data_IF_942688004160
#
_entry.id   IF_942688004160
#
_cell.length_a   1.000
_cell.length_b   1.000
_cell.length_c   1.000
_cell.angle_alpha   90.00
_cell.angle_beta   90.00
_cell.angle_gamma   90.00
#
_symmetry.space_group_name_H-M   'P 1'
#
loop_
_entity.id
_entity.type
_entity.pdbx_description
1 polymer ?
#
# COMPACT_ATOMS: atom_id res chain seq x y z
N UNK A 1 -5.03 4.07 -45.98
CA UNK A 1 -5.88 4.77 -45.05
C UNK A 1 -7.01 3.60 -43.92
N UNK A 2 -7.19 2.50 -43.66
CA UNK A 2 -8.29 1.56 -42.77
C UNK A 2 -7.36 1.31 -42.12
N UNK A 3 -5.82 1.38 -41.96
CA UNK A 3 -5.41 0.87 -40.51
C UNK A 3 -4.88 1.74 -39.37
N UNK A 4 -4.90 3.16 -39.87
CA UNK A 4 -4.52 4.33 -39.15
C UNK A 4 -5.57 4.22 -38.12
N UNK A 5 -6.99 4.39 -38.32
CA UNK A 5 -7.47 5.26 -37.81
C UNK A 5 -8.02 3.86 -36.28
N UNK A 6 -7.80 2.51 -36.27
CA UNK A 6 -7.62 1.46 -35.87
C UNK A 6 -6.69 1.64 -35.13
N UNK A 7 -5.30 2.02 -35.20
CA UNK A 7 -4.27 1.99 -34.43
C UNK A 7 -4.57 3.31 -33.31
N UNK A 8 -4.76 4.28 -33.98
CA UNK A 8 -5.08 5.31 -33.14
C UNK A 8 -6.13 5.26 -32.02
N UNK A 9 -7.35 4.21 -32.86
CA UNK A 9 -8.23 4.38 -31.27
C UNK A 9 -7.73 2.93 -30.81
N UNK A 10 -7.02 1.78 -30.79
CA UNK A 10 -6.50 1.35 -29.48
C UNK A 10 -5.21 2.06 -28.96
N UNK A 11 -4.66 2.76 -28.89
CA UNK A 11 -4.03 3.60 -28.62
C UNK A 11 -4.40 4.76 -27.73
N UNK A 12 -5.40 5.21 -28.04
CA UNK A 12 -6.48 5.91 -27.09
C UNK A 12 -7.11 5.20 -25.96
N UNK A 13 -7.99 4.06 -26.26
CA UNK A 13 -8.03 3.10 -25.21
C UNK A 13 -7.26 2.80 -24.30
N UNK A 14 -5.96 2.45 -25.03
CA UNK A 14 -5.16 1.65 -24.33
C UNK A 14 -4.47 3.06 -23.28
N UNK A 15 -4.48 4.24 -23.64
CA UNK A 15 -4.31 5.50 -22.86
C UNK A 15 -5.11 5.80 -22.07
N UNK A 16 -6.44 5.70 -22.00
CA UNK A 16 -7.38 5.64 -21.19
C UNK A 16 -7.56 5.24 -20.42
N UNK A 17 -7.40 3.48 -20.55
CA UNK A 17 -7.43 2.56 -19.52
C UNK A 17 -5.88 2.51 -18.10
N UNK A 18 -4.80 3.20 -19.17
CA UNK A 18 -3.55 3.37 -18.34
C UNK A 18 -3.87 4.50 -17.02
N UNK A 19 -4.40 5.56 -17.73
CA UNK A 19 -4.96 6.96 -16.58
C UNK A 19 -6.10 6.60 -15.68
N UNK A 20 -6.79 5.90 -16.10
CA UNK A 20 -7.77 5.17 -15.07
C UNK A 20 -7.00 4.11 -13.97
N UNK A 21 -6.39 3.50 -14.53
CA UNK A 21 -5.34 2.36 -13.19
C UNK A 21 -4.93 3.36 -12.66
N UNK A 22 -4.35 4.28 -13.34
CA UNK A 22 -3.53 5.34 -12.44
C UNK A 22 -4.10 6.51 -11.16
N UNK A 23 -5.23 6.73 -11.63
CA UNK A 23 -6.09 7.47 -10.59
C UNK A 23 -6.81 6.76 -9.76
N UNK A 24 -7.01 5.31 -9.95
CA UNK A 24 -7.74 4.51 -8.87
C UNK A 24 -6.41 4.03 -7.93
N UNK A 25 -5.46 4.06 -8.21
CA UNK A 25 -4.26 3.50 -7.11
C UNK A 25 -3.91 4.70 -6.97
N UNK A 26 -3.98 5.66 -7.16
CA UNK A 26 -4.01 7.25 -6.14
C UNK A 26 -4.65 7.33 -5.37
N UNK A 27 -5.67 6.88 -5.81
CA UNK A 27 -7.24 7.36 -4.58
C UNK A 27 -7.12 6.50 -3.70
N UNK A 28 -6.99 4.89 -3.83
CA UNK A 28 -6.82 3.84 -3.38
C UNK A 28 -5.99 4.15 -1.87
N UNK A 29 -4.44 4.87 -2.49
CA UNK A 29 -3.25 5.29 -1.15
C UNK A 29 -3.97 6.65 -0.43
N UNK A 30 -4.81 7.33 -0.75
CA UNK A 30 -5.08 8.90 -0.44
C UNK A 30 -5.92 8.38 0.77
N UNK A 31 -7.27 7.56 0.55
CA UNK A 31 -8.06 7.10 0.97
C UNK A 31 -7.21 6.00 2.46
N UNK A 32 -6.53 5.38 2.02
CA UNK A 32 -5.44 4.35 3.16
C UNK A 32 -4.65 5.44 3.77
N UNK A 33 -3.98 6.58 3.40
CA UNK A 33 -3.34 7.24 4.50
C UNK A 33 -4.54 8.11 5.20
N UNK A 34 -5.87 8.46 4.83
CA UNK A 34 -6.84 9.05 6.03
C UNK A 34 -7.06 8.31 6.59
N UNK A 35 -7.21 7.01 6.35
CA UNK A 35 -7.73 5.43 7.48
C UNK A 35 -6.65 5.25 8.70
N UNK A 36 -4.76 5.79 8.12
CA UNK A 36 -3.95 5.19 9.36
C UNK A 36 -4.95 6.88 10.30
N UNK A 37 -4.33 6.00 11.80
CA UNK A 37 -4.82 7.24 13.06
C UNK A 37 -3.49 7.55 13.01
N UNK A 38 -3.23 9.59 13.06
CA UNK A 38 -2.81 10.05 13.33
C UNK A 38 -2.12 9.95 14.67
N UNK A 39 -0.68 9.89 14.43
CA UNK A 39 -0.13 10.01 16.18
C UNK A 39 -0.30 11.25 17.05
N UNK A 40 -0.97 11.60 17.65
CA UNK A 40 -1.49 12.78 18.00
C UNK A 40 -0.19 13.35 19.16
N UNK A 41 0.99 12.45 19.61
CA UNK A 41 1.62 12.71 20.20
C UNK A 41 3.19 12.73 19.33
N UNK A 42 2.77 12.41 18.19
CA UNK A 42 3.89 12.96 17.00
C UNK A 42 5.17 11.87 16.61
N UNK A 43 4.97 10.83 17.53
CA UNK A 43 6.39 9.66 17.85
C UNK A 43 6.45 9.16 16.62
N UNK A 44 5.44 8.35 15.57
CA UNK A 44 5.77 8.13 14.58
C UNK A 44 4.81 8.42 13.34
N UNK A 45 5.79 8.83 12.25
CA UNK A 45 4.87 8.87 11.22
C UNK A 45 5.00 7.80 10.32
N UNK A 46 3.87 7.39 9.88
CA UNK A 46 3.58 6.78 8.49
C UNK A 46 3.03 7.48 7.06
N UNK A 47 3.85 7.38 6.42
CA UNK A 47 3.41 6.99 4.95
C UNK A 47 3.44 6.10 4.02
N UNK A 48 2.30 6.28 2.90
CA UNK A 48 1.50 5.50 2.31
C UNK A 48 1.94 5.88 1.55
N UNK A 49 2.34 5.18 0.39
CA UNK A 49 2.62 5.56 -0.84
C UNK A 49 2.82 4.16 -1.89
N UNK A 50 2.48 4.12 -3.06
CA UNK A 50 2.62 3.13 -4.33
C UNK A 50 4.14 3.26 -5.15
N UNK A 51 4.33 1.98 -5.73
CA UNK A 51 5.20 1.88 -7.16
C UNK A 51 4.74 0.63 -7.57
N UNK A 52 3.94 0.71 -8.95
CA UNK A 52 3.46 -0.25 -10.04
C UNK A 52 2.42 -0.91 -9.21
N UNK A 53 2.29 -1.81 -8.74
CA UNK A 53 1.42 -2.60 -8.26
C UNK A 53 1.95 -3.27 -6.76
N UNK A 54 2.67 -2.17 -6.23
CA UNK A 54 3.00 -2.43 -4.75
C UNK A 54 2.55 -1.46 -3.93
N UNK A 55 2.37 -1.45 -2.84
CA UNK A 55 1.70 -0.66 -1.75
C UNK A 55 3.21 -0.45 -0.79
N UNK A 56 3.64 0.69 -0.67
CA UNK A 56 4.81 0.86 0.32
C UNK A 56 4.31 1.52 1.48
N UNK A 57 4.75 0.90 2.95
CA UNK A 57 4.57 1.47 4.14
C UNK A 57 5.61 1.83 4.44
N UNK A 58 5.90 3.25 4.81
CA UNK A 58 7.28 3.69 5.40
C UNK A 58 6.74 4.22 6.68
N UNK A 59 7.71 3.65 7.97
CA UNK A 59 7.26 4.09 9.32
C UNK A 59 8.62 4.85 9.70
N UNK A 60 8.75 6.15 10.03
CA UNK A 60 9.92 7.29 10.14
C UNK A 60 9.50 7.65 11.70
N UNK A 61 10.25 6.89 12.68
CA UNK A 61 10.40 7.25 13.93
C UNK A 61 10.97 9.35 14.29
N UNK A 62 9.86 9.70 14.92
CA UNK A 62 10.17 11.28 15.15
C UNK A 62 11.10 11.30 16.03
N UNK A 63 12.15 12.09 16.02
CA UNK A 63 13.40 12.32 17.34
C UNK A 63 14.05 10.72 18.07
N UNK A 64 13.88 10.03 16.79
CA UNK A 64 14.46 8.89 17.63
C UNK A 64 15.83 8.38 16.41
N UNK A 65 17.35 8.63 17.19
CA UNK A 65 18.69 8.64 16.26
C UNK A 65 18.63 7.01 15.82
N UNK A 66 18.92 7.05 14.63
CA UNK A 66 19.55 5.67 14.04
C UNK A 66 20.55 4.85 15.30
N UNK A 67 20.47 3.58 16.28
CA UNK A 67 21.08 2.85 16.55
C UNK A 67 20.65 1.43 16.31
N UNK A 68 21.39 0.54 16.60
CA UNK A 68 20.90 -0.83 16.35
C UNK A 68 19.66 -1.29 17.24
N UNK A 69 19.50 -1.26 18.21
CA UNK A 69 18.65 -1.26 19.53
C UNK A 69 17.18 -0.53 18.76
N UNK A 70 17.03 0.40 18.24
CA UNK A 70 16.12 1.58 17.43
C UNK A 70 15.97 0.40 16.61
N UNK A 71 16.46 -0.04 15.57
CA UNK A 71 16.09 -0.86 14.45
C UNK A 71 15.58 -2.31 14.80
N UNK A 72 16.17 -2.45 16.05
CA UNK A 72 15.52 -3.90 16.30
C UNK A 72 13.69 -3.63 16.91
N UNK A 73 13.40 -3.11 17.48
CA UNK A 73 12.62 -2.35 18.02
C UNK A 73 11.10 -2.33 16.59
N UNK A 74 11.56 -0.99 16.14
CA UNK A 74 10.96 -0.89 14.94
C UNK A 74 10.71 -2.13 13.47
N UNK A 75 11.86 -3.25 13.47
CA UNK A 75 12.03 -3.98 12.71
C UNK A 75 10.76 -4.95 14.01
N UNK A 76 10.53 -5.66 14.90
CA UNK A 76 9.35 -5.70 15.41
C UNK A 76 8.27 -5.35 15.27
N UNK A 77 8.03 -3.91 15.40
CA UNK A 77 6.70 -3.15 14.52
C UNK A 77 6.65 -3.78 13.61
N UNK A 78 6.90 -3.40 12.19
CA UNK A 78 6.95 -3.77 11.05
C UNK A 78 6.77 -5.20 11.15
N UNK A 79 7.13 -5.70 11.64
CA UNK A 79 6.96 -7.96 11.73
C UNK A 79 5.80 -7.93 12.34
N UNK A 80 5.30 -7.21 13.56
CA UNK A 80 4.20 -7.16 13.53
C UNK A 80 2.63 -7.17 12.93
N UNK A 81 3.13 -5.67 12.04
CA UNK A 81 2.15 -5.01 10.96
C UNK A 81 2.23 -5.92 10.27
N UNK A 82 3.25 -6.50 9.58
CA UNK A 82 3.41 -7.41 8.66
C UNK A 82 2.85 -9.07 8.78
N UNK A 83 2.62 -9.71 10.35
CA UNK A 83 2.30 -10.64 10.23
C UNK A 83 0.59 -10.85 10.35
N UNK A 84 0.48 -9.76 10.61
CA UNK A 84 -1.27 -9.19 10.50
C UNK A 84 -1.48 -9.24 9.15
N UNK A 85 -2.93 -9.68 8.53
CA UNK A 85 -3.17 -10.15 6.98
C UNK A 85 -4.32 -8.34 6.89
N UNK A 86 -3.47 -7.30 6.07
CA UNK A 86 -4.47 -6.22 5.67
C UNK A 86 -5.50 -7.10 4.93
N UNK A 87 -6.16 -6.93 5.55
CA UNK A 87 -7.56 -7.28 4.47
C UNK A 87 -8.77 -6.45 4.80
N UNK A 88 -8.94 -5.73 3.17
CA UNK A 88 -10.38 -5.12 2.97
C UNK A 88 -11.09 -5.40 2.65
N UNK A 89 -12.31 -4.78 3.56
CA UNK A 89 -13.65 -5.21 3.58
C UNK A 89 -14.70 -4.76 2.29
N UNK A 90 -15.44 -6.05 2.40
CA UNK A 90 -16.34 -5.72 0.43
C UNK A 90 -17.16 -4.47 0.98
N UNK A 91 -17.05 -3.27 2.52
CA UNK A 91 -17.43 -2.35 2.45
C UNK A 91 -16.65 -1.03 2.62
N UNK A 92 -15.27 -1.61 2.44
CA UNK A 92 -14.57 0.00 2.59
C UNK A 92 -14.56 0.13 1.17
N UNK A 93 -14.20 1.60 0.99
CA UNK A 93 -14.26 2.66 -0.15
C UNK A 93 -12.81 1.84 -1.05
N UNK A 94 -12.17 1.15 -0.29
CA UNK A 94 -10.79 0.89 -0.91
C UNK A 94 -10.69 -0.89 -1.58
N UNK A 95 -12.46 -1.59 -1.19
CA UNK A 95 -12.22 -2.46 -1.87
C UNK A 95 -12.00 -2.83 -3.29
N UNK A 96 -12.74 -1.70 -4.03
CA UNK A 96 -12.44 -1.42 -5.48
C UNK A 96 -10.90 -1.21 -6.12
N UNK A 97 -10.24 -0.84 -5.12
CA UNK A 97 -8.78 -0.27 -5.87
C UNK A 97 -7.61 -1.45 -5.52
N UNK A 98 -7.84 -2.26 -4.38
CA UNK A 98 -7.15 -3.21 -4.28
C UNK A 98 -6.80 -4.31 -5.35
N UNK A 99 -7.63 -4.24 -6.17
CA UNK A 99 -7.56 -4.98 -7.81
C UNK A 99 -6.13 -4.81 -8.51
N UNK A 100 -5.56 -3.71 -8.26
CA UNK A 100 -4.57 -2.98 -8.96
C UNK A 100 -3.06 -2.80 -8.29
N UNK A 101 -3.26 -3.93 -6.99
CA UNK A 101 -2.03 -4.21 -5.95
C UNK A 101 -1.54 -5.37 -5.81
N UNK A 102 -1.20 -5.92 -5.77
CA UNK A 102 -0.05 -7.54 -6.24
C UNK A 102 0.46 -7.73 -4.30
N UNK A 103 0.94 -6.92 -3.88
CA UNK A 103 1.68 -6.94 -2.40
C UNK A 103 1.70 -5.56 -2.01
N UNK A 104 2.06 -5.63 -0.31
CA UNK A 104 2.80 -4.60 0.42
C UNK A 104 3.63 -4.62 0.59
N UNK A 105 4.89 -3.78 0.93
CA UNK A 105 6.23 -3.73 1.47
C UNK A 105 6.28 -2.54 2.83
N UNK A 106 7.20 -3.26 3.48
CA UNK A 106 7.00 -2.57 5.05
C UNK A 106 8.60 -2.00 4.78
N UNK A 107 9.08 -0.55 5.17
CA UNK A 107 10.11 0.20 5.40
C UNK A 107 10.36 1.05 6.93
N UNK A 108 11.21 1.30 7.71
CA UNK A 108 11.75 1.96 8.32
C UNK A 108 12.34 3.24 7.94
N UNK A 109 12.58 3.95 8.33
CA UNK A 109 13.30 4.81 7.67
C UNK A 109 13.85 5.89 8.86
N UNK A 110 15.08 5.67 9.40
CA UNK A 110 15.58 7.18 10.81
C UNK A 110 16.18 8.06 9.29
N UNK A 111 15.88 8.84 10.01
CA UNK A 111 16.52 9.81 9.75
C UNK A 111 16.81 10.50 7.80
N UNK A 112 18.18 9.30 7.24
CA UNK A 112 18.65 9.45 5.92
C UNK A 112 18.88 7.76 5.63
N UNK A 113 18.61 6.74 6.85
CA UNK A 113 18.96 5.58 6.44
C UNK A 113 17.29 5.06 5.92
N UNK A 114 17.20 3.86 4.97
CA UNK A 114 15.67 3.54 5.00
C UNK A 114 16.32 2.23 5.23
N UNK A 115 15.82 1.45 5.95
CA UNK A 115 16.06 0.06 6.45
C UNK A 115 14.14 -1.20 5.69
N UNK A 116 14.45 -2.05 4.53
CA UNK A 116 13.47 -2.87 4.14
C UNK A 116 13.56 -3.35 4.79
N UNK A 117 12.08 -4.15 5.39
CA UNK A 117 12.07 -5.24 6.77
C UNK A 117 10.98 -6.20 6.27
N UNK A 118 10.58 -6.25 5.18
CA UNK A 118 9.67 -7.73 4.24
C UNK A 118 8.48 -6.83 3.26
N UNK A 119 8.12 -7.93 2.73
CA UNK A 119 7.50 -8.21 1.34
C UNK A 119 6.20 -9.03 1.61
N UNK A 120 4.68 -8.77 2.00
CA UNK A 120 3.64 -9.97 1.69
C UNK A 120 2.44 -9.30 0.76
N UNK A 121 1.47 -10.35 0.24
CA UNK A 121 0.87 -10.36 -1.09
C UNK A 121 -0.44 -9.67 -0.18
N UNK A 122 -1.00 -9.24 -0.96
CA UNK A 122 -2.07 -8.56 -0.36
C UNK A 122 -3.98 -9.70 -0.56
N UNK A 123 -4.80 -9.89 -0.15
CA UNK A 123 -5.55 -10.58 0.07
C UNK A 123 -6.88 -10.01 0.11
N UNK A 124 -7.74 -9.90 -0.53
CA UNK A 124 -9.31 -10.05 0.11
C UNK A 124 -9.85 -10.15 0.90
N UNK A 125 -10.36 -9.97 1.96
CA UNK A 125 -11.31 -10.71 2.97
C UNK A 125 -12.34 -11.37 2.23
N UNK A 126 -11.89 -13.36 2.35
CA UNK A 126 -12.86 -13.84 1.99
C UNK A 126 -13.96 -13.86 2.69
N UNK A 127 -15.24 -14.38 2.16
CA UNK A 127 -16.25 -13.91 3.42
C UNK A 127 -15.58 -15.62 3.93
N UNK A 128 -15.79 -15.38 5.33
CA UNK A 128 -15.63 -16.89 6.36
C UNK A 128 -17.09 -17.22 6.40
N UNK A 129 -17.54 -17.70 5.03
CA UNK A 129 -19.29 -18.61 4.99
C UNK A 129 -19.01 -19.57 5.58
N UNK A 130 -18.81 -19.85 6.89
CA UNK A 130 -19.50 -20.43 7.73
C UNK A 130 -19.36 -22.56 7.10
N UNK A 131 -18.17 -23.02 7.85
CA UNK A 131 -18.28 -24.27 8.21
C UNK A 131 -17.81 -24.81 9.62
N UNK A 132 -18.69 -24.35 10.10
CA UNK A 132 -19.17 -24.95 11.31
C UNK A 132 -20.09 -26.49 11.07
N UNK A 133 -19.45 -27.33 10.35
CA UNK A 133 -20.08 -28.58 10.68
C UNK A 133 -20.46 -28.94 12.17
#
# INVERSE_FOLDING_TARGET
>A
MKNILLIASTALLSLYLFNSCKSQKRLFIEELQNEIPKDEEEKVNVNVMHKGSTIIFEIEPIGVEYSYTSVKMFELLANAIMSNNISIGKDSALYGGIDHFDNYKVFVKFTDKKIFIGERPLTYEAELSTAIN
#
